data_IF_384094904692
#
_entry.id   IF_384094904692
#
_cell.length_a   1.000
_cell.length_b   1.000
_cell.length_c   1.000
_cell.angle_alpha   90.00
_cell.angle_beta   90.00
_cell.angle_gamma   90.00
#
_symmetry.space_group_name_H-M   'P 1'
#
loop_
_entity.id
_entity.type
_entity.pdbx_description
1 polymer ?
#
# COMPACT_ATOMS: atom_id res chain seq x y z
N UNK A 1 -8.86 -3.29 11.67
CA UNK A 1 -8.19 -4.22 11.00
C UNK A 1 -7.25 -3.58 10.48
N UNK A 2 -5.75 -4.38 10.22
CA UNK A 2 -4.35 -3.51 10.34
C UNK A 2 -3.85 -4.55 8.81
N UNK A 3 -2.89 -3.24 8.08
CA UNK A 3 -1.98 -4.31 7.16
C UNK A 3 -1.00 -4.19 7.49
N UNK A 4 -0.07 -5.67 7.11
CA UNK A 4 1.33 -5.86 6.65
C UNK A 4 2.25 -5.23 5.53
N UNK A 5 3.82 -5.59 5.54
CA UNK A 5 4.13 -5.55 4.25
C UNK A 5 4.18 -6.41 3.39
N UNK A 6 3.56 -7.32 4.15
CA UNK A 6 4.12 -8.60 3.15
C UNK A 6 2.58 -9.17 2.31
N UNK A 7 1.49 -8.46 2.26
CA UNK A 7 0.21 -8.28 1.71
C UNK A 7 0.56 -7.40 0.73
N UNK A 8 -0.21 -8.70 -0.89
CA UNK A 8 -0.08 -7.79 -2.02
C UNK A 8 -1.22 -6.39 -2.12
N UNK A 9 -0.43 -5.58 -3.02
CA UNK A 9 -0.97 -4.46 -3.62
C UNK A 9 -2.40 -4.86 -4.01
N UNK A 10 -2.55 -5.97 -4.93
CA UNK A 10 -3.53 -5.84 -4.80
C UNK A 10 -4.87 -6.84 -3.84
N UNK A 11 -4.52 -7.00 -3.04
CA UNK A 11 -5.16 -7.47 -1.68
C UNK A 11 -5.49 -6.30 -0.82
N UNK A 12 -4.32 -4.74 -0.62
CA UNK A 12 -4.29 -3.41 0.25
C UNK A 12 -5.16 -2.74 -0.48
N UNK A 13 -5.68 -2.58 -2.10
CA UNK A 13 -6.28 -1.55 -2.37
C UNK A 13 -7.87 -2.24 -2.19
N UNK A 14 -7.99 -3.70 -1.79
CA UNK A 14 -9.64 -3.83 -1.83
C UNK A 14 -9.71 -3.90 -0.11
N UNK A 15 -9.01 -3.30 0.41
CA UNK A 15 -9.25 -3.31 1.87
C UNK A 15 -10.08 -1.66 2.82
N UNK A 16 -9.72 -0.90 1.69
CA UNK A 16 -10.26 -0.17 1.67
C UNK A 16 -10.42 1.02 0.70
N UNK A 17 -11.18 1.41 0.35
CA UNK A 17 -11.34 2.71 -0.90
C UNK A 17 -10.38 3.79 -0.75
N UNK A 18 -10.00 4.02 -0.31
CA UNK A 18 -8.75 5.18 0.36
C UNK A 18 -7.75 4.97 0.24
N UNK A 19 -6.78 3.72 0.49
CA UNK A 19 -5.80 3.22 0.57
C UNK A 19 -5.11 3.26 -0.91
N UNK A 20 -5.83 2.97 -1.86
CA UNK A 20 -5.31 3.59 -3.27
C UNK A 20 -4.42 4.91 -3.21
N UNK A 21 -5.52 5.81 -2.96
CA UNK A 21 -4.87 7.44 -2.83
C UNK A 21 -3.91 7.76 -1.69
N UNK A 22 -3.50 6.90 -0.70
CA UNK A 22 -2.57 6.71 0.01
C UNK A 22 -1.20 6.65 -0.28
N UNK A 23 -1.33 5.01 -1.10
CA UNK A 23 -0.24 5.08 -2.00
C UNK A 23 0.19 5.60 -3.34
N UNK A 24 -0.75 6.26 -3.65
CA UNK A 24 -0.37 7.16 -5.01
C UNK A 24 0.21 8.39 -4.72
N UNK A 25 -0.19 8.98 -3.27
CA UNK A 25 0.61 10.05 -2.82
C UNK A 25 1.66 9.37 -2.09
N UNK A 26 1.88 8.54 -1.92
CA UNK A 26 3.55 8.31 -1.42
C UNK A 26 4.67 8.17 -2.25
N UNK A 27 3.95 8.34 -3.74
CA UNK A 27 4.56 7.80 -4.94
C UNK A 27 4.05 6.61 -6.31
N UNK A 28 3.42 5.08 -5.74
CA UNK A 28 2.92 4.26 -6.12
C UNK A 28 1.85 4.86 -7.32
N UNK A 29 2.18 4.59 -8.46
CA UNK A 29 0.99 5.54 -9.61
C UNK A 29 0.26 4.14 -10.43
N UNK A 30 0.70 3.10 -10.58
CA UNK A 30 0.73 1.89 -11.02
C UNK A 30 -0.05 0.80 -10.64
N UNK A 31 -1.06 1.39 -9.65
CA UNK A 31 -1.99 0.04 -8.78
C UNK A 31 -3.07 -0.15 -9.66
N UNK A 32 -3.36 -0.51 -10.81
CA UNK A 32 -4.31 -0.78 -11.55
C UNK A 32 -3.82 -1.88 -12.55
N UNK A 33 -2.04 -2.15 -12.90
CA UNK A 33 -1.61 -2.84 -13.33
C UNK A 33 -1.44 -4.12 -12.83
N UNK A 34 -1.46 -5.26 -13.51
CA UNK A 34 -1.83 -6.60 -12.83
C UNK A 34 -0.34 -7.39 -12.23
N UNK A 35 0.53 -6.38 -12.92
CA UNK A 35 1.91 -7.09 -12.78
C UNK A 35 2.30 -6.28 -11.32
N UNK A 36 1.98 -4.75 -11.04
CA UNK A 36 1.91 -4.39 -9.95
C UNK A 36 1.57 -4.96 -8.68
N UNK A 37 -0.15 -5.23 -9.04
CA UNK A 37 -0.81 -5.94 -8.02
C UNK A 37 -0.44 -6.98 -7.40
N UNK A 38 0.40 -7.71 -8.09
CA UNK A 38 1.20 -9.28 -7.69
C UNK A 38 2.45 -8.83 -6.86
N UNK A 39 2.97 -7.48 -6.67
CA UNK A 39 4.26 -7.34 -5.72
C UNK A 39 3.21 -6.78 -3.96
N UNK A 40 4.50 -7.38 -3.60
CA UNK A 40 3.77 -7.27 -2.16
C UNK A 40 3.93 -5.51 -1.70
N UNK A 41 3.83 -4.99 -0.94
CA UNK A 41 3.59 -3.94 -0.41
C UNK A 41 5.33 -3.56 -0.47
N UNK A 42 6.02 -4.48 0.31
CA UNK A 42 7.23 -4.41 1.09
C UNK A 42 8.61 -4.17 -0.87
N UNK A 43 7.99 -5.03 -1.59
CA UNK A 43 8.80 -5.24 -2.82
C UNK A 43 8.47 -3.66 -3.77
N UNK A 44 7.26 -3.32 -3.46
CA UNK A 44 6.81 -2.23 -4.18
C UNK A 44 7.35 -1.06 -3.80
N UNK A 45 7.67 -0.58 -2.53
CA UNK A 45 8.22 0.05 -1.61
C UNK A 45 9.72 0.36 -1.91
N UNK A 46 10.04 -1.12 -1.75
CA UNK A 46 12.14 -1.05 -2.31
C UNK A 46 12.03 -0.69 -3.99
N UNK A 47 11.20 -0.72 -5.10
CA UNK A 47 11.45 -0.43 -6.52
C UNK A 47 10.61 0.96 -6.65
N UNK A 48 10.12 1.91 -5.80
CA UNK A 48 9.67 3.04 -5.38
C UNK A 48 10.83 4.19 -4.37
N UNK A 49 11.58 3.66 -3.94
CA UNK A 49 12.04 4.02 -2.97
C UNK A 49 11.50 4.67 -1.70
N UNK A 50 10.44 4.28 -1.43
CA UNK A 50 9.62 4.49 0.01
C UNK A 50 9.80 3.79 0.71
N UNK A 51 9.86 4.38 2.19
CA UNK A 51 10.44 3.90 3.81
C UNK A 51 9.22 2.72 4.07
N UNK A 52 9.21 1.94 3.70
CA UNK A 52 7.77 0.37 4.25
C UNK A 52 7.15 0.97 5.29
N UNK A 53 7.91 1.22 6.56
CA UNK A 53 7.98 0.86 7.66
C UNK A 53 6.66 2.17 8.14
N UNK A 54 6.67 3.42 7.57
CA UNK A 54 6.76 4.53 7.60
C UNK A 54 5.03 4.72 7.18
N UNK A 55 5.07 3.78 5.80
CA UNK A 55 4.06 3.44 4.60
C UNK A 55 2.87 2.72 5.88
N UNK A 56 3.27 1.78 6.12
CA UNK A 56 2.44 0.85 6.81
C UNK A 56 2.30 1.43 7.86
N UNK A 57 2.43 1.80 8.65
CA UNK A 57 1.96 3.22 9.87
C UNK A 57 1.04 3.92 9.68
N UNK A 58 1.39 4.23 8.59
CA UNK A 58 0.45 5.65 8.48
C UNK A 58 -1.15 4.72 7.70
N UNK A 59 -1.02 4.08 7.01
CA UNK A 59 -2.19 3.52 6.29
C UNK A 59 -3.01 2.46 7.61
N UNK A 60 -2.27 1.71 8.46
CA UNK A 60 -2.85 1.35 10.19
C UNK A 60 -3.14 2.69 10.70
N UNK A 61 -2.49 3.58 10.65
CA UNK A 61 -3.17 5.04 11.73
C UNK A 61 -4.11 5.14 10.96
N UNK A 62 -4.39 5.63 9.42
CA UNK A 62 -5.86 5.94 9.18
C UNK A 62 -7.48 4.68 9.15
N UNK A 63 -6.63 3.43 8.83
CA UNK A 63 -7.62 2.02 9.16
C UNK A 63 -8.27 2.43 10.59
N UNK A 64 -6.99 2.70 11.68
CA UNK A 64 -7.93 2.85 12.97
C UNK A 64 -8.93 4.03 13.61
N UNK A 65 -8.11 4.81 12.86
CA UNK A 65 -9.22 6.28 12.66
C UNK A 65 -10.60 6.07 12.38
N UNK A 66 -10.79 5.41 11.00
CA UNK A 66 -12.77 5.46 10.50
C UNK A 66 -13.10 4.71 11.22
#
# INVERSE_FOLDING_TARGET
MAIDKEMLIGELIHVDENIPAILMRAGMHCLGCPASQAESLEEACMVHGIDCDALVGQINEYLAAR
#
